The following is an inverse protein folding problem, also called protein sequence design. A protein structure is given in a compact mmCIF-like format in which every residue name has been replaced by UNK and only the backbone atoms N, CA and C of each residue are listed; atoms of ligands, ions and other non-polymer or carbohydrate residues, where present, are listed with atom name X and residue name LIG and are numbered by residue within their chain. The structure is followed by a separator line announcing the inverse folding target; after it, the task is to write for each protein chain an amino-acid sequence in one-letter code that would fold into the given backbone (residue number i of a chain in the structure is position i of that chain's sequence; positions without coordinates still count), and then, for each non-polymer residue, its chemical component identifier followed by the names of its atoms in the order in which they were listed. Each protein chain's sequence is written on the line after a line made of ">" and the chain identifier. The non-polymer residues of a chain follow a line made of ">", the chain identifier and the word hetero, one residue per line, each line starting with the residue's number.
data_IF_564848156219
#
_entry.id   IF_564848156219
#
_cell.length_a   1.000
_cell.length_b   1.000
_cell.length_c   1.000
_cell.angle_alpha   90.00
_cell.angle_beta   90.00
_cell.angle_gamma   90.00
#
_symmetry.space_group_name_H-M   'P 1'
#
loop_
_entity.id
_entity.type
_entity.pdbx_description
1 polymer ?
#
# COMPACT_ATOMS: atom_id res chain seq x y z
N UNK A 1 -35.56 1.96 -3.32
CA UNK A 1 -34.77 1.11 -2.72
C UNK A 1 -33.92 1.05 -3.85
N UNK A 2 -32.73 1.73 -4.12
CA UNK A 2 -31.70 1.99 -5.17
C UNK A 2 -30.48 0.62 -5.03
N UNK A 3 -30.75 -0.39 -6.17
CA UNK A 3 -29.95 -1.42 -6.15
C UNK A 3 -28.45 -0.41 -6.02
N UNK A 4 -27.56 -0.17 -5.47
CA UNK A 4 -26.35 -0.44 -5.05
C UNK A 4 -25.41 -0.97 -6.08
N UNK A 5 -24.78 -1.06 -6.91
CA UNK A 5 -23.16 -2.33 -7.38
C UNK A 5 -22.72 -2.29 -6.69
N UNK A 6 -21.67 -3.11 -6.79
CA UNK A 6 -20.89 -3.95 -5.88
C UNK A 6 -19.52 -3.06 -6.27
N UNK A 7 -19.54 -2.35 -7.23
CA UNK A 7 -18.72 -1.24 -6.87
C UNK A 7 -18.74 0.08 -6.29
N UNK A 8 -20.02 0.31 -6.41
CA UNK A 8 -20.82 2.03 -5.31
C UNK A 8 -20.47 1.13 -4.02
N UNK A 9 -20.66 -0.01 -3.67
CA UNK A 9 -20.74 -0.09 -2.48
C UNK A 9 -19.05 -0.52 -1.59
N UNK A 10 -18.01 -1.19 -2.29
CA UNK A 10 -16.88 -0.71 -2.41
C UNK A 10 -16.36 0.78 -2.16
N UNK A 11 -16.60 1.27 -3.10
CA UNK A 11 -16.14 2.59 -2.86
C UNK A 11 -16.53 3.74 -1.68
N UNK A 12 -18.09 3.50 -1.54
CA UNK A 12 -18.78 3.85 0.02
C UNK A 12 -18.21 3.26 1.28
N UNK A 13 -17.87 1.77 1.08
CA UNK A 13 -17.06 1.38 2.26
C UNK A 13 -15.63 2.47 2.27
N UNK A 14 -14.93 2.05 1.14
CA UNK A 14 -13.33 2.77 1.18
C UNK A 14 -13.40 3.95 1.97
N UNK A 15 -14.33 5.07 1.70
CA UNK A 15 -14.53 6.64 1.54
C UNK A 15 -14.72 6.66 3.00
N UNK A 16 -15.87 5.71 3.44
CA UNK A 16 -16.14 5.80 4.81
C UNK A 16 -15.59 4.92 6.27
N UNK A 17 -14.58 4.16 5.67
CA UNK A 17 -13.46 3.92 6.49
C UNK A 17 -11.87 4.48 5.81
N UNK A 18 -11.79 5.65 5.34
CA UNK A 18 -10.52 6.31 4.41
C UNK A 18 -9.66 6.46 5.71
N UNK A 19 -9.74 7.09 6.82
CA UNK A 19 -8.95 7.40 7.53
C UNK A 19 -8.34 6.27 8.33
N UNK A 20 -9.02 5.43 8.78
CA UNK A 20 -8.91 3.90 9.43
C UNK A 20 -7.98 2.92 8.81
N UNK A 21 -8.31 2.50 7.29
CA UNK A 21 -7.85 2.20 6.09
C UNK A 21 -6.03 3.08 6.31
N UNK A 22 -6.22 4.22 6.00
CA UNK A 22 -4.83 4.92 5.67
C UNK A 22 -4.05 4.38 7.22
N UNK A 23 -4.52 4.64 8.40
CA UNK A 23 -3.86 4.56 9.25
C UNK A 23 -2.89 2.63 9.31
N UNK A 24 -3.84 2.34 8.96
CA UNK A 24 -3.56 0.82 9.69
C UNK A 24 -2.31 0.53 8.36
N UNK A 25 -3.09 1.14 6.85
CA UNK A 25 -1.91 1.14 6.16
C UNK A 25 -0.65 1.60 6.26
N UNK A 26 -0.28 2.53 6.75
CA UNK A 26 0.23 3.72 7.38
C UNK A 26 1.51 2.65 8.46
N UNK A 27 0.75 2.16 9.30
CA UNK A 27 1.54 1.52 10.61
C UNK A 27 2.20 0.28 9.44
N UNK A 28 1.95 -0.37 8.51
CA UNK A 28 2.43 -1.67 7.89
C UNK A 28 3.02 -1.15 6.96
N UNK A 29 3.29 -0.07 6.19
CA UNK A 29 4.12 0.64 5.35
C UNK A 29 5.32 0.88 6.01
N UNK A 30 5.08 1.67 7.46
CA UNK A 30 6.17 2.44 7.92
C UNK A 30 7.12 1.18 8.53
N UNK A 31 6.36 -0.12 9.18
CA UNK A 31 7.40 -1.01 9.77
C UNK A 31 8.25 -2.11 8.82
N UNK A 32 7.39 -2.32 7.50
CA UNK A 32 7.86 -2.91 6.22
C UNK A 32 8.89 -2.24 5.52
N UNK A 33 9.23 -0.79 5.27
CA UNK A 33 9.86 0.38 4.94
C UNK A 33 10.94 0.60 6.07
N UNK A 34 10.56 1.14 7.75
CA UNK A 34 11.65 1.06 8.67
C UNK A 34 12.85 -0.74 8.34
N UNK A 35 12.24 -1.75 8.29
CA UNK A 35 12.77 -2.74 8.43
C UNK A 35 13.74 -3.36 7.32
N UNK A 36 13.30 -2.42 5.70
CA UNK A 36 14.14 -2.70 4.65
C UNK A 36 15.56 -1.67 5.12
N UNK A 37 14.94 -0.34 5.67
CA UNK A 37 15.74 0.89 5.65
C UNK A 37 17.13 0.03 7.03
N UNK A 38 16.74 -0.77 7.84
CA UNK A 38 17.65 -1.29 8.68
C UNK A 38 18.20 -2.75 8.10
N UNK A 39 17.80 -3.11 7.25
CA UNK A 39 18.40 -4.56 6.17
C UNK A 39 19.51 -4.14 5.33
N UNK A 40 19.72 -2.83 4.80
CA UNK A 40 20.62 -2.26 3.41
C UNK A 40 21.75 -1.70 4.61
N UNK A 41 22.93 -2.51 3.44
CA UNK A 41 24.51 -1.93 4.02
C UNK A 41 24.10 -0.14 3.66
N UNK A 42 25.31 0.45 4.63
CA UNK A 42 25.59 1.71 4.39
C UNK A 42 26.19 1.95 3.08
N UNK A 43 25.37 3.03 1.94
CA UNK A 43 25.87 3.33 0.36
C UNK A 43 24.83 3.82 -0.07
N UNK A 44 25.55 5.09 -0.67
CA UNK A 44 24.40 5.75 -1.25
C UNK A 44 23.07 5.31 -2.63
N UNK A 45 24.03 4.52 -3.47
CA UNK A 45 23.53 3.64 -4.95
C UNK A 45 22.29 2.44 -3.85
N UNK A 46 23.24 1.94 -3.19
CA UNK A 46 21.96 0.92 -1.75
C UNK A 46 20.56 2.03 -1.36
N UNK A 47 21.21 3.42 -0.98
CA UNK A 47 20.08 4.28 -0.43
C UNK A 47 18.95 4.32 -1.82
N UNK A 48 19.43 4.77 -2.38
CA UNK A 48 18.63 5.21 -3.72
C UNK A 48 17.83 3.81 -4.16
N UNK A 49 18.31 2.78 -4.57
CA UNK A 49 17.86 1.81 -5.20
C UNK A 49 16.35 0.61 -3.58
N UNK A 50 16.93 1.26 -2.55
CA UNK A 50 16.02 0.44 -1.69
C UNK A 50 14.90 1.68 -1.27
N UNK A 51 14.70 3.28 -1.14
CA UNK A 51 14.25 3.99 -1.78
C UNK A 51 13.04 4.11 -2.76
N UNK A 52 13.22 3.08 -3.70
CA UNK A 52 12.34 3.05 -4.87
C UNK A 52 11.77 1.27 -4.59
N UNK A 53 12.60 0.48 -3.71
CA UNK A 53 11.58 -0.35 -3.14
C UNK A 53 10.88 -0.21 -2.24
N UNK A 54 11.06 0.62 -1.60
CA UNK A 54 10.06 0.77 0.06
C UNK A 54 9.15 1.42 -0.82
N UNK A 55 9.16 2.53 -1.99
CA UNK A 55 7.51 2.78 -2.78
C UNK A 55 7.04 1.49 -3.68
N UNK A 56 7.75 0.55 -4.17
CA UNK A 56 6.69 -0.61 -4.56
C UNK A 56 6.89 -1.49 -3.38
N UNK A 57 7.06 -1.72 -2.49
CA UNK A 57 6.41 -2.54 -0.89
C UNK A 57 5.01 -2.02 -0.96
N UNK A 58 5.17 -0.17 -0.43
CA UNK A 58 4.05 0.31 0.11
C UNK A 58 2.50 0.31 -1.08
N UNK A 59 3.26 0.28 -2.55
CA UNK A 59 2.07 0.69 -3.52
C UNK A 59 1.28 -1.01 -3.07
N UNK A 60 2.51 -2.47 -3.32
CA UNK A 60 2.30 -3.12 -3.60
C UNK A 60 1.31 -3.49 -1.95
N UNK A 61 1.22 -3.47 -0.50
CA UNK A 61 0.84 -3.76 0.11
C UNK A 61 -0.77 -2.66 0.28
N UNK A 62 -0.48 -1.53 -0.33
CA UNK A 62 -1.70 -0.71 -0.45
C UNK A 62 -3.06 -1.64 -0.93
N UNK A 63 -2.35 -2.21 -2.67
CA UNK A 63 -3.02 -2.84 -3.75
C UNK A 63 -3.86 -4.02 -3.00
N UNK A 64 -2.99 -5.04 -1.90
CA UNK A 64 -3.48 -6.23 -1.33
C UNK A 64 -4.31 -5.57 -0.72
N UNK A 65 -4.02 -4.94 0.31
CA UNK A 65 -5.49 -4.04 1.23
C UNK A 65 -6.36 -3.68 0.42
N UNK A 66 -6.41 -3.04 -0.57
CA UNK A 66 -8.12 -3.02 -1.64
C UNK A 66 -8.07 -4.41 -2.10
N UNK A 67 -7.50 -5.26 -2.55
CA UNK A 67 -7.95 -6.65 -2.90
C UNK A 67 -8.82 -6.94 -1.90
N UNK A 68 -7.52 -7.61 -0.79
CA UNK A 68 -8.56 -8.32 0.34
C UNK A 68 -10.13 -7.23 0.99
N UNK A 69 -10.28 -5.59 0.90
CA UNK A 69 -11.39 -5.13 1.10
C UNK A 69 -12.85 -5.53 0.28
N UNK A 70 -12.11 -5.51 -1.24
CA UNK A 70 -12.74 -5.88 -2.35
C UNK A 70 -13.53 -7.27 -2.05
N UNK A 71 -12.53 -8.54 -1.95
CA UNK A 71 -13.13 -9.43 -1.86
C UNK A 71 -13.78 -10.09 -0.89
N UNK A 72 -13.66 -9.24 0.44
CA UNK A 72 -14.38 -9.09 1.86
C UNK A 72 -16.06 -8.51 1.22
N UNK A 73 -16.06 -7.76 0.80
CA UNK A 73 -17.02 -7.07 0.17
C UNK A 73 -18.44 -7.83 -0.85
N UNK A 74 -17.71 -8.38 -1.56
CA UNK A 74 -18.31 -9.37 -2.71
C UNK A 74 -17.61 -10.06 -2.85
N UNK A 75 -17.88 -11.27 -3.12
CA UNK A 75 -17.15 -12.79 -4.04
C UNK A 75 -17.40 -12.60 -5.31
N UNK A 76 -17.90 -11.04 -5.85
CA UNK A 76 -17.62 -10.92 -7.27
C UNK A 76 -16.58 -10.62 -7.84
N UNK A 77 -15.62 -10.00 -6.74
CA UNK A 77 -14.28 -9.85 -7.20
C UNK A 77 -13.34 -10.58 -7.13
N UNK A 78 -13.70 -12.16 -6.37
CA UNK A 78 -12.48 -13.05 -6.40
C UNK A 78 -12.92 -13.83 -7.67
N UNK A 79 -14.57 -13.81 -8.25
CA UNK A 79 -14.72 -14.19 -9.68
C UNK A 79 -14.51 -13.85 -11.01
N UNK A 80 -13.93 -12.10 -10.79
CA UNK A 80 -13.41 -11.50 -11.36
C UNK A 80 -11.89 -11.60 -11.44
N UNK A 81 -10.87 -12.04 -10.29
CA UNK A 81 -9.80 -12.50 -10.61
C UNK A 81 -9.56 -13.65 -11.24
N UNK A 82 -10.29 -14.41 -11.21
CA UNK A 82 -10.32 -15.66 -11.44
C UNK A 82 -10.21 -16.06 -13.16
N UNK A 83 -10.93 -14.91 -13.43
CA UNK A 83 -11.24 -14.84 -14.96
C UNK A 83 -10.92 -14.12 -15.63
N UNK A 84 -9.91 -12.45 -15.39
CA UNK A 84 -9.85 -11.92 -15.95
C UNK A 84 -8.10 -11.26 -14.99
N UNK A 85 -7.47 -12.11 -14.72
CA UNK A 85 -6.00 -11.79 -13.40
C UNK A 85 -5.57 -11.04 -13.87
N UNK A 86 -4.81 -10.67 -15.24
CA UNK A 86 -4.19 -9.32 -15.46
C UNK A 86 -5.31 -8.06 -15.82
N UNK A 87 -6.64 -7.88 -15.97
CA UNK A 87 -7.11 -6.88 -15.47
C UNK A 87 -7.53 -6.54 -14.06
N UNK A 88 -7.82 -7.38 -13.16
CA UNK A 88 -7.77 -7.47 -12.17
C UNK A 88 -6.75 -6.70 -10.59
N UNK A 89 -5.01 -7.24 -11.39
CA UNK A 89 -4.14 -6.36 -10.99
C UNK A 89 -4.27 -5.24 -11.54
N UNK A 90 -4.30 -4.94 -12.33
CA UNK A 90 -4.19 -3.74 -13.03
C UNK A 90 -5.28 -2.56 -12.67
N UNK A 91 -6.53 -3.10 -12.37
CA UNK A 91 -7.36 -2.17 -11.32
C UNK A 91 -6.70 -1.87 -9.65
N UNK A 92 -6.58 -3.07 -9.50
CA UNK A 92 -6.15 -2.93 -7.86
C UNK A 92 -4.86 -1.70 -8.05
N UNK A 93 -3.74 -2.44 -8.78
CA UNK A 93 -2.41 -0.92 -8.79
C UNK A 93 -2.87 0.56 -9.04
N UNK A 94 -4.33 0.57 -10.01
CA UNK A 94 -4.53 1.51 -10.41
C UNK A 94 -5.55 2.28 -9.11
N UNK A 95 -6.13 1.53 -8.64
CA UNK A 95 -6.91 1.83 -7.13
C UNK A 95 -6.56 2.19 -5.99
N UNK A 96 -4.88 1.23 -5.74
CA UNK A 96 -3.66 1.39 -4.53
C UNK A 96 -4.22 2.65 -4.32
N UNK A 97 -3.40 3.39 -5.18
CA UNK A 97 -2.61 4.89 -5.26
C UNK A 97 -3.86 5.88 -4.55
N UNK A 98 -5.16 5.80 -5.59
CA UNK A 98 -6.09 6.40 -4.85
C UNK A 98 -6.46 6.79 -3.24
N UNK A 99 -6.90 5.39 -3.14
CA UNK A 99 -6.90 5.03 -1.30
C UNK A 99 -5.81 4.91 -0.80
N UNK A 100 -5.05 4.29 -0.65
CA UNK A 100 -3.36 4.40 -0.27
C UNK A 100 -2.42 5.38 0.39
N UNK A 101 -2.57 6.65 -0.70
CA UNK A 101 -1.81 7.42 -0.72
C UNK A 101 -1.24 7.58 0.54
N UNK A 102 -1.87 8.03 1.49
CA UNK A 102 -1.40 8.31 2.93
C UNK A 102 -0.64 7.27 3.59
N UNK A 103 -0.76 6.07 3.20
CA UNK A 103 -0.44 5.07 3.56
C UNK A 103 1.22 5.23 2.91
N UNK A 104 0.93 4.90 1.67
CA UNK A 104 2.21 5.21 0.72
C UNK A 104 3.46 6.19 1.01
N UNK A 105 2.47 7.42 1.26
CA UNK A 105 3.84 8.90 1.80
C UNK A 105 4.24 8.14 3.24
N UNK A 106 3.67 7.41 4.37
CA UNK A 106 3.98 7.24 5.37
C UNK A 106 5.13 6.50 5.40
N UNK A 107 4.72 5.38 4.51
CA UNK A 107 5.73 4.05 4.14
C UNK A 107 7.23 5.01 3.71
N UNK A 108 7.19 5.60 2.35
CA UNK A 108 8.36 5.86 2.03
C UNK A 108 8.96 7.20 3.27
N UNK A 109 8.29 7.88 3.87
CA UNK A 109 8.52 9.11 5.08
C UNK A 109 9.73 7.88 5.55
N UNK A 110 8.81 6.93 6.83
CA UNK A 110 9.22 6.28 7.44
C UNK A 110 10.79 5.64 6.90
N UNK A 111 10.90 4.77 5.68
CA UNK A 111 12.16 4.79 4.92
C UNK A 111 12.94 5.69 4.88
N UNK A 112 12.49 6.52 4.72
CA UNK A 112 13.95 7.88 5.01
C UNK A 112 14.11 8.56 5.85
N UNK A 113 13.53 8.53 7.24
CA UNK A 113 13.61 8.73 8.56
C UNK A 113 14.51 8.14 9.20
N UNK A 114 14.06 6.33 9.03
CA UNK A 114 15.13 5.53 9.83
C UNK A 114 16.56 5.51 8.97
N UNK A 115 16.93 5.57 7.71
CA UNK A 115 17.52 5.33 7.40
C UNK A 115 18.32 7.32 7.12
N UNK A 116 17.84 8.08 7.51
CA UNK A 116 18.75 9.33 8.21
C UNK A 116 19.40 9.03 9.03
N UNK A 117 18.79 8.93 10.36
CA UNK A 117 18.90 8.23 11.50
C UNK A 117 19.81 7.10 11.92
N UNK A 118 19.87 6.18 10.55
CA UNK A 118 20.97 5.35 11.01
C UNK A 118 22.47 5.58 10.62
N UNK A 119 22.59 7.00 9.46
CA UNK A 119 23.64 7.92 9.10
C UNK A 119 24.14 8.55 10.03
N UNK A 120 23.23 9.29 10.63
CA UNK A 120 23.67 10.00 11.69
C UNK A 120 24.20 9.33 13.31
N UNK A 121 24.03 8.24 13.32
CA UNK A 121 24.51 7.34 14.83
C UNK A 121 25.92 6.79 14.28
N UNK A 122 26.36 6.76 12.93
CA UNK A 122 27.54 6.16 12.22
C UNK A 122 28.82 6.82 11.85
N UNK A 123 28.18 8.26 12.14
CA UNK A 123 29.58 9.49 11.81
C UNK A 123 29.77 10.14 13.09
#
# INVERSE_FOLDING_TARGET
>A
MIRMTAFETFETTMMDNFIIFNFALAVVNVVLSGHLAQRLKSGLALSVVGFFISIAISVIAAAIAVDAIAAFISPRFLGVAVNDLPGFVAWSLETAPEYGSVGIIAGIAGYVVIRMRRRLSLA
#
